data_IF_220852007984
#
_entry.id   IF_220852007984
#
_cell.length_a   1.000
_cell.length_b   1.000
_cell.length_c   1.000
_cell.angle_alpha   90.00
_cell.angle_beta   90.00
_cell.angle_gamma   90.00
#
_symmetry.space_group_name_H-M   'P 1'
#
loop_
_entity.id
_entity.type
_entity.pdbx_description
1 polymer ?
#
# COMPACT_ATOMS: atom_id res chain seq x y z
N UNK A 1 7.25 44.39 65.11
CA UNK A 1 8.04 44.00 64.09
C UNK A 1 8.55 42.55 63.92
N UNK A 2 7.96 41.85 63.30
CA UNK A 2 7.47 41.81 61.99
C UNK A 2 7.15 40.07 61.89
N UNK A 3 5.50 40.10 60.84
CA UNK A 3 4.91 38.66 60.88
C UNK A 3 6.13 37.71 59.73
N UNK A 4 6.87 37.24 59.99
CA UNK A 4 7.12 35.90 58.64
C UNK A 4 6.18 35.23 58.50
N UNK A 5 5.62 35.42 57.04
CA UNK A 5 4.67 34.68 56.21
C UNK A 5 5.36 33.73 55.48
N UNK A 6 5.44 32.52 55.59
CA UNK A 6 6.20 31.61 54.85
C UNK A 6 5.37 31.12 53.69
N UNK A 7 5.51 31.53 52.10
CA UNK A 7 4.74 31.20 51.33
C UNK A 7 5.22 29.94 50.82
N UNK A 8 4.12 29.46 50.88
CA UNK A 8 4.45 28.17 49.83
C UNK A 8 4.41 28.20 48.06
N UNK A 9 5.37 27.96 47.58
CA UNK A 9 5.20 28.02 46.11
C UNK A 9 4.95 26.55 45.11
N UNK A 10 3.39 27.13 45.79
CA UNK A 10 2.69 26.19 44.56
C UNK A 10 2.99 26.24 43.21
N UNK A 11 3.82 25.55 42.04
CA UNK A 11 4.25 25.59 40.33
C UNK A 11 2.71 24.97 39.99
N UNK A 12 1.81 26.38 39.83
CA UNK A 12 0.69 25.52 38.88
C UNK A 12 1.42 25.22 37.84
N UNK A 13 1.18 24.17 36.92
CA UNK A 13 2.04 24.28 35.31
C UNK A 13 0.39 24.75 34.81
N UNK A 14 0.06 25.65 34.33
CA UNK A 14 -0.52 26.10 33.47
C UNK A 14 -0.28 25.22 32.22
N UNK A 15 -0.77 24.25 32.09
CA UNK A 15 -0.70 23.46 30.72
C UNK A 15 -1.95 24.37 29.42
N UNK A 16 -1.43 25.76 28.47
CA UNK A 16 -2.11 26.16 27.96
C UNK A 16 -1.94 25.53 26.71
N UNK A 17 -2.65 24.59 26.73
CA UNK A 17 -3.10 23.88 24.92
C UNK A 17 -2.89 24.42 24.11
N UNK A 18 -1.93 24.70 23.46
CA UNK A 18 -1.87 25.41 22.35
C UNK A 18 -2.66 24.61 21.61
N UNK A 19 -3.99 24.93 20.29
CA UNK A 19 -4.76 24.31 19.52
C UNK A 19 -3.68 24.48 18.58
N UNK A 20 -2.68 23.81 18.74
CA UNK A 20 -1.77 24.08 17.11
C UNK A 20 -1.56 22.36 16.76
N UNK A 21 -1.35 21.83 15.40
CA UNK A 21 -1.75 20.97 14.82
C UNK A 21 -0.94 19.78 15.84
N UNK A 22 -1.58 18.73 16.21
CA UNK A 22 -1.15 17.62 16.36
C UNK A 22 -0.23 17.04 16.23
N UNK A 23 1.52 17.10 16.41
CA UNK A 23 2.86 16.53 15.78
C UNK A 23 2.39 15.35 14.88
N UNK A 24 3.22 15.41 13.39
CA UNK A 24 2.61 14.19 12.59
C UNK A 24 3.09 13.37 12.99
N UNK A 25 2.37 11.92 13.87
CA UNK A 25 3.35 10.78 14.35
C UNK A 25 3.41 10.23 12.80
N UNK A 26 4.07 9.59 12.60
CA UNK A 26 4.76 9.12 11.56
C UNK A 26 4.48 7.49 11.22
N UNK A 27 3.16 7.33 10.78
CA UNK A 27 2.31 5.83 10.31
C UNK A 27 3.02 5.07 8.79
N UNK A 28 3.06 3.70 8.88
CA UNK A 28 3.33 3.00 8.12
C UNK A 28 2.60 3.71 6.85
N UNK A 29 3.64 4.52 5.57
CA UNK A 29 3.13 5.11 4.16
C UNK A 29 1.71 4.21 3.26
N UNK A 30 2.41 2.65 3.95
CA UNK A 30 1.51 2.01 2.90
C UNK A 30 1.22 0.40 3.12
N UNK A 31 -0.08 0.50 4.68
CA UNK A 31 -0.78 -0.72 5.31
C UNK A 31 -1.46 -0.10 6.06
N UNK A 32 -2.14 -1.17 6.24
CA UNK A 32 -3.93 -1.75 7.63
C UNK A 32 -3.11 -0.97 8.36
N UNK A 33 -3.46 -0.42 9.53
CA UNK A 33 -3.36 0.82 10.31
C UNK A 33 -3.66 -0.31 11.89
N UNK A 34 -3.23 -0.40 12.59
CA UNK A 34 -3.40 -0.90 13.73
C UNK A 34 -3.61 -0.28 14.72
N UNK A 35 -4.97 -0.39 15.55
CA UNK A 35 -4.88 0.27 16.74
C UNK A 35 -4.93 0.18 18.02
N UNK A 36 -4.75 0.25 19.20
CA UNK A 36 -4.59 -0.20 20.38
C UNK A 36 -4.62 0.66 21.66
N UNK A 37 -6.04 0.09 22.65
CA UNK A 37 -5.99 1.71 23.37
C UNK A 37 -5.24 0.61 25.28
N UNK A 38 -4.39 1.01 25.60
CA UNK A 38 -3.35 0.50 26.83
C UNK A 38 -3.31 -0.97 26.43
N UNK A 39 -3.66 -1.78 26.96
CA UNK A 39 -3.37 -3.08 26.44
C UNK A 39 -4.63 -4.15 25.71
N UNK A 40 -5.26 -3.34 25.05
CA UNK A 40 -6.55 -4.45 23.88
C UNK A 40 -6.26 -3.65 22.98
N UNK A 41 -6.24 -4.27 21.82
CA UNK A 41 -6.43 -4.10 20.62
C UNK A 41 -7.69 -3.47 19.86
N UNK A 42 -8.22 -2.43 19.31
CA UNK A 42 -9.28 -2.11 18.79
C UNK A 42 -9.66 -2.68 17.49
N UNK A 43 -10.82 -3.47 17.46
CA UNK A 43 -11.53 -4.30 16.01
C UNK A 43 -12.38 -3.42 15.44
N UNK A 44 -12.17 -3.55 14.21
CA UNK A 44 -13.38 -2.52 13.51
C UNK A 44 -14.62 -3.44 12.69
N UNK A 45 -15.46 -4.67 12.81
CA UNK A 45 -16.04 -5.49 11.80
C UNK A 45 -16.96 -5.05 10.91
N UNK A 46 -17.58 -3.81 11.52
CA UNK A 46 -18.38 -3.33 10.30
C UNK A 46 -17.54 -1.65 9.62
N UNK A 47 -17.17 -0.47 10.24
CA UNK A 47 -16.57 0.63 9.41
C UNK A 47 -14.96 0.15 10.32
N UNK A 48 -14.33 0.34 8.87
CA UNK A 48 -12.87 0.30 8.93
C UNK A 48 -12.39 1.54 9.35
N UNK A 49 -10.95 2.04 9.96
CA UNK A 49 -10.56 3.39 9.74
C UNK A 49 -9.74 3.81 8.90
N UNK A 50 -9.48 5.05 8.59
CA UNK A 50 -9.20 5.56 7.65
C UNK A 50 -8.23 6.81 7.55
N UNK A 51 -7.24 6.97 6.64
CA UNK A 51 -6.59 7.93 6.48
C UNK A 51 -6.61 8.87 5.48
N UNK A 52 -6.93 10.07 5.97
CA UNK A 52 -6.74 11.25 5.36
C UNK A 52 -6.28 12.50 5.72
N UNK A 53 -4.66 12.59 4.76
CA UNK A 53 -4.08 14.23 5.06
C UNK A 53 -2.86 13.95 6.24
N UNK A 54 -2.54 12.15 6.39
CA UNK A 54 -1.64 11.51 7.31
C UNK A 54 -2.88 12.08 9.27
N UNK A 55 -3.90 12.07 8.91
CA UNK A 55 -4.64 11.79 10.04
C UNK A 55 -5.47 10.52 10.28
N UNK A 56 -5.34 9.92 11.03
CA UNK A 56 -6.12 8.51 11.30
C UNK A 56 -7.42 8.89 11.91
N UNK A 57 -8.44 8.36 11.26
CA UNK A 57 -9.96 8.25 11.81
C UNK A 57 -10.16 7.16 12.09
N UNK A 58 -10.79 6.93 12.96
CA UNK A 58 -12.14 5.78 13.49
C UNK A 58 -13.10 5.52 13.80
N UNK A 59 -14.04 5.09 14.01
CA UNK A 59 -15.61 5.11 14.57
C UNK A 59 -15.40 5.26 15.95
N UNK A 60 -15.94 6.51 16.27
CA UNK A 60 -16.17 7.10 17.64
C UNK A 60 -16.55 6.07 18.76
N UNK A 61 -17.50 4.91 18.57
CA UNK A 61 -17.71 4.35 19.53
C UNK A 61 -17.25 3.48 19.71
N UNK A 62 -16.59 2.72 18.91
CA UNK A 62 -15.50 1.67 19.34
C UNK A 62 -14.40 2.13 20.24
N UNK A 63 -13.65 3.80 19.87
CA UNK A 63 -12.64 4.57 20.45
C UNK A 63 -13.35 4.56 22.04
N UNK A 64 -14.72 4.73 22.01
CA UNK A 64 -14.84 5.24 23.31
C UNK A 64 -14.89 4.20 24.12
N UNK A 65 -15.61 2.65 23.68
CA UNK A 65 -15.76 1.50 24.06
C UNK A 65 -14.48 1.37 24.87
N UNK A 66 -13.18 1.18 23.83
CA UNK A 66 -11.95 0.72 24.41
C UNK A 66 -11.49 1.78 25.35
N UNK A 67 -11.59 2.83 25.52
CA UNK A 67 -10.84 4.14 25.95
C UNK A 67 -11.91 4.10 27.86
N UNK A 68 -12.66 3.05 27.76
CA UNK A 68 -13.90 3.39 28.70
C UNK A 68 -14.61 4.57 29.08
N UNK A 69 -15.13 5.22 28.03
CA UNK A 69 -16.03 6.36 28.18
C UNK A 69 -17.22 6.32 28.18
N UNK A 70 -18.18 6.92 28.83
CA UNK A 70 -19.43 7.45 28.50
C UNK A 70 -20.22 8.03 27.48
N UNK A 71 -20.70 7.46 26.81
CA UNK A 71 -20.60 7.66 25.10
C UNK A 71 -22.16 8.29 25.12
N UNK A 72 -22.79 9.62 24.79
CA UNK A 72 -24.23 9.79 24.66
C UNK A 72 -24.37 10.80 23.21
N UNK A 73 -25.71 10.58 22.61
CA UNK A 73 -25.62 11.42 21.47
C UNK A 73 -27.44 11.97 21.43
N UNK A 74 -27.40 13.32 21.02
CA UNK A 74 -28.79 14.42 21.22
C UNK A 74 -28.26 14.74 20.31
N UNK A 75 -29.55 15.42 19.31
CA UNK A 75 -29.47 16.78 18.61
C UNK A 75 -28.04 16.96 17.72
N UNK A 76 -27.85 15.93 17.19
CA UNK A 76 -26.22 15.79 16.44
C UNK A 76 -25.46 16.02 17.60
N UNK A 77 -25.14 15.99 18.16
CA UNK A 77 -24.08 16.02 19.41
C UNK A 77 -23.92 14.36 19.51
N UNK A 78 -22.20 14.45 19.45
CA UNK A 78 -22.38 12.88 20.26
C UNK A 78 -20.63 13.52 21.50
N UNK A 79 -21.38 13.33 22.34
CA UNK A 79 -20.52 13.48 23.88
C UNK A 79 -19.94 12.40 24.26
N UNK A 80 -18.56 12.86 24.88
CA UNK A 80 -17.53 11.52 25.73
C UNK A 80 -17.73 12.03 26.87
N UNK A 81 -17.52 11.34 27.56
CA UNK A 81 -17.11 11.81 29.43
C UNK A 81 -16.77 10.80 29.68
N UNK A 82 -15.18 10.87 30.57
CA UNK A 82 -14.60 10.24 31.90
C UNK A 82 -13.72 10.98 32.65
N UNK A 83 -14.61 10.63 34.35
CA UNK A 83 -14.80 11.71 35.43
C UNK A 83 -15.06 12.46 35.12
N UNK A 84 -13.55 13.93 35.19
CA UNK A 84 -14.33 15.34 35.15
C UNK A 84 -14.51 15.77 33.84
N UNK A 85 -13.48 14.86 32.80
CA UNK A 85 -13.40 15.22 30.80
C UNK A 85 -14.72 15.28 30.30
N UNK A 86 -14.92 16.26 29.88
CA UNK A 86 -16.29 15.95 28.47
C UNK A 86 -15.53 16.21 27.82
N UNK A 87 -15.64 16.12 26.45
CA UNK A 87 -15.70 16.25 24.75
C UNK A 87 -17.35 16.25 23.97
N UNK A 88 -17.55 17.06 23.67
CA UNK A 88 -18.86 17.06 22.93
C UNK A 88 -18.56 17.40 21.48
N UNK A 89 -18.53 16.57 20.30
CA UNK A 89 -18.85 16.37 18.85
C UNK A 89 -19.74 16.89 17.82
N UNK A 90 -19.86 17.56 17.38
CA UNK A 90 -20.33 17.62 16.02
C UNK A 90 -20.34 17.80 14.60
N UNK A 91 -20.71 16.16 14.11
CA UNK A 91 -19.72 15.94 12.99
C UNK A 91 -20.13 16.46 11.91
N UNK A 92 -21.46 17.15 11.64
CA UNK A 92 -21.80 17.88 10.26
C UNK A 92 -20.63 19.38 10.50
N UNK A 93 -21.07 20.07 11.33
CA UNK A 93 -20.09 21.23 11.86
C UNK A 93 -18.69 21.40 11.77
N UNK A 94 -18.23 20.28 11.85
CA UNK A 94 -16.59 19.98 11.97
C UNK A 94 -16.52 20.40 13.51
N UNK A 95 -17.32 20.47 14.50
CA UNK A 95 -17.12 21.15 15.41
C UNK A 95 -16.74 20.30 17.14
N UNK A 96 -15.89 21.09 17.97
CA UNK A 96 -15.86 20.54 19.16
C UNK A 96 -16.12 21.79 20.20
N UNK A 97 -16.54 20.99 21.36
CA UNK A 97 -16.64 21.96 22.79
C UNK A 97 -15.90 20.55 23.90
N UNK A 98 -14.44 21.38 24.63
CA UNK A 98 -14.11 20.99 25.52
C UNK A 98 -14.96 21.07 26.55
N UNK A 99 -14.73 20.43 28.05
CA UNK A 99 -15.67 20.70 28.98
C UNK A 99 -15.35 21.82 30.02
N UNK A 100 -14.30 22.88 29.42
CA UNK A 100 -14.03 23.96 29.81
C UNK A 100 -14.66 25.03 29.14
N UNK A 101 -15.50 24.77 28.15
CA UNK A 101 -16.53 25.44 27.23
C UNK A 101 -15.52 26.08 25.91
N UNK A 102 -14.09 25.60 26.10
CA UNK A 102 -13.48 26.05 24.73
C UNK A 102 -14.19 25.34 23.31
N UNK A 103 -14.17 26.02 22.24
CA UNK A 103 -15.03 25.79 21.14
C UNK A 103 -13.09 25.38 19.82
N UNK A 104 -13.42 24.51 19.19
CA UNK A 104 -12.62 24.42 18.15
C UNK A 104 -13.45 23.66 16.90
N UNK A 105 -12.40 23.97 16.06
CA UNK A 105 -12.84 23.31 14.59
C UNK A 105 -11.73 21.87 14.60
N UNK A 106 -12.29 20.33 14.43
CA UNK A 106 -12.06 19.21 13.88
C UNK A 106 -12.38 18.80 12.68
N UNK A 107 -12.12 18.44 11.61
CA UNK A 107 -12.65 17.49 11.04
C UNK A 107 -13.08 16.36 11.15
N UNK A 108 -14.11 15.68 10.70
CA UNK A 108 -14.64 14.68 11.23
C UNK A 108 -15.93 14.23 9.98
N UNK A 109 -16.29 13.17 9.88
CA UNK A 109 -17.18 13.03 8.70
C UNK A 109 -17.88 11.48 9.17
N UNK A 110 -18.96 11.40 8.19
CA UNK A 110 -20.18 10.07 8.36
C UNK A 110 -19.61 9.17 7.69
N UNK A 111 -19.12 7.70 7.97
CA UNK A 111 -18.91 6.54 7.20
C UNK A 111 -20.30 5.82 7.54
N UNK A 112 -21.06 4.90 6.63
CA UNK A 112 -22.09 3.84 6.77
C UNK A 112 -22.79 4.49 8.71
N UNK A 113 -23.46 5.38 8.59
CA UNK A 113 -23.71 6.23 9.29
C UNK A 113 -23.07 5.79 10.89
N UNK A 114 -21.55 6.02 10.71
CA UNK A 114 -20.81 6.04 11.77
C UNK A 114 -19.80 7.33 12.04
N UNK A 115 -20.03 7.93 13.15
CA UNK A 115 -19.19 9.22 13.05
C UNK A 115 -17.93 8.95 13.04
N UNK A 116 -16.79 9.16 12.01
CA UNK A 116 -15.25 9.16 12.13
C UNK A 116 -14.48 10.03 12.78
N UNK A 117 -13.76 10.28 13.79
CA UNK A 117 -13.09 11.06 14.53
C UNK A 117 -11.71 10.93 14.63
N UNK A 118 -10.66 11.94 14.37
CA UNK A 118 -9.45 11.81 14.85
C UNK A 118 -8.77 10.99 15.36
N UNK A 119 -8.56 9.93 15.62
CA UNK A 119 -8.03 8.74 16.70
C UNK A 119 -6.76 10.10 17.49
N UNK A 120 -5.92 10.22 16.77
CA UNK A 120 -5.15 11.49 17.97
C UNK A 120 -5.51 12.20 18.88
N UNK A 121 -6.35 13.09 18.03
CA UNK A 121 -6.74 14.36 18.99
C UNK A 121 -7.70 13.49 19.88
N UNK A 122 -8.50 12.50 20.22
CA UNK A 122 -9.70 12.08 20.61
C UNK A 122 -8.37 11.60 22.59
N UNK A 123 -7.95 10.78 21.58
CA UNK A 123 -6.90 9.86 22.83
C UNK A 123 -5.99 10.95 23.76
N UNK A 124 -5.50 11.97 23.01
CA UNK A 124 -4.85 12.92 23.91
C UNK A 124 -5.49 13.54 24.35
N UNK A 125 -7.09 14.01 24.04
CA UNK A 125 -7.69 14.80 25.25
C UNK A 125 -7.99 13.96 26.36
N UNK A 126 -8.28 12.86 26.02
CA UNK A 126 -8.51 11.90 27.26
C UNK A 126 -7.30 11.18 28.13
N UNK A 127 -5.98 12.12 28.11
CA UNK A 127 -4.52 12.25 28.68
C UNK A 127 -4.06 10.61 28.22
N UNK A 128 -4.28 10.30 27.07
CA UNK A 128 -3.49 9.53 26.12
C UNK A 128 -2.13 9.67 25.45
N UNK A 129 -0.88 8.92 25.78
CA UNK A 129 0.06 9.30 24.91
C UNK A 129 0.15 8.26 24.03
N UNK A 130 0.30 9.07 23.00
CA UNK A 130 0.47 7.84 21.33
C UNK A 130 1.84 7.80 21.04
N UNK A 131 2.44 6.20 20.67
CA UNK A 131 3.12 5.65 20.22
C UNK A 131 2.84 4.65 19.48
N UNK A 132 3.59 5.33 18.03
CA UNK A 132 3.68 4.22 16.93
C UNK A 132 4.76 3.14 17.05
N UNK A 133 4.12 1.69 16.51
CA UNK A 133 4.80 0.79 16.85
C UNK A 133 5.20 -0.33 15.81
N UNK A 134 6.08 -1.20 15.02
CA UNK A 134 5.80 -2.28 14.67
C UNK A 134 6.24 -1.17 12.82
N UNK A 135 7.03 -0.90 12.80
CA UNK A 135 7.34 -0.11 11.78
C UNK A 135 5.81 0.78 11.27
N UNK A 136 5.45 1.68 12.11
CA UNK A 136 4.43 2.35 11.57
C UNK A 136 2.95 1.90 11.35
N UNK A 137 2.74 0.44 11.33
CA UNK A 137 1.52 -0.58 11.17
C UNK A 137 0.76 -0.79 11.97
N UNK A 138 1.32 -0.08 13.67
CA UNK A 138 0.29 -0.21 15.02
C UNK A 138 0.57 0.96 15.39
N UNK A 139 -0.39 1.36 16.24
CA UNK A 139 -1.24 2.94 16.69
C UNK A 139 -1.04 2.40 18.39
N UNK A 140 -0.90 2.99 19.17
CA UNK A 140 -1.17 2.64 20.44
C UNK A 140 -1.57 3.70 21.20
N UNK A 141 -2.71 4.30 21.47
CA UNK A 141 -2.89 5.08 23.06
C UNK A 141 -2.82 4.50 24.51
N UNK A 142 -1.39 4.79 25.20
CA UNK A 142 -1.39 4.52 26.57
C UNK A 142 -1.40 5.79 27.23
N UNK A 143 -2.12 5.33 28.60
CA UNK A 143 -1.39 5.71 29.42
C UNK A 143 -1.60 5.04 30.81
N UNK A 144 -1.66 5.65 32.07
CA UNK A 144 -1.10 5.23 33.41
C UNK A 144 -2.06 3.86 34.01
N UNK A 145 -2.87 3.19 32.87
CA UNK A 145 -3.89 1.98 33.00
C UNK A 145 -3.21 0.77 32.22
N UNK A 146 -2.19 1.37 31.50
CA UNK A 146 -1.63 0.13 31.11
C UNK A 146 -0.71 -0.87 31.67
N UNK A 147 -0.60 -1.86 31.44
CA UNK A 147 -0.15 -3.35 32.35
C UNK A 147 1.27 -3.67 31.35
N UNK A 148 1.16 -3.56 29.89
CA UNK A 148 2.17 -4.09 28.92
C UNK A 148 2.89 -2.71 28.56
N UNK A 149 4.46 -2.99 28.89
CA UNK A 149 5.03 -2.73 27.62
C UNK A 149 4.75 -2.63 26.71
N UNK A 150 5.01 -1.47 25.79
CA UNK A 150 4.90 -1.68 24.32
C UNK A 150 5.84 -3.16 23.20
N UNK A 151 6.82 -3.29 23.65
CA UNK A 151 7.22 -4.60 22.97
C UNK A 151 6.66 -6.06 23.61
N UNK A 152 6.15 -6.02 24.51
CA UNK A 152 5.05 -6.84 25.12
C UNK A 152 3.34 -7.25 24.35
N UNK A 153 3.17 -5.70 24.31
CA UNK A 153 2.31 -5.08 23.59
C UNK A 153 2.33 -6.12 22.28
N UNK A 154 3.07 -5.65 21.60
CA UNK A 154 3.61 -5.83 19.70
C UNK A 154 3.80 -7.46 20.08
N UNK A 155 4.29 -8.10 20.73
CA UNK A 155 4.72 -9.51 20.82
C UNK A 155 3.39 -10.22 21.09
N UNK A 156 2.35 -9.92 22.31
CA UNK A 156 0.88 -10.44 22.39
C UNK A 156 0.11 -10.39 21.10
N UNK A 157 0.35 -9.35 20.45
CA UNK A 157 -0.71 -9.19 18.88
C UNK A 157 0.18 -9.55 17.84
N UNK A 158 1.40 -10.13 17.72
CA UNK A 158 2.32 -10.15 17.01
C UNK A 158 1.89 -11.80 15.82
N UNK A 159 1.04 -13.05 16.78
CA UNK A 159 0.39 -13.50 15.70
C UNK A 159 -0.91 -13.15 14.95
N UNK A 160 -1.82 -12.30 15.56
CA UNK A 160 -2.69 -12.15 15.20
C UNK A 160 -2.51 -10.67 13.92
N UNK A 161 -1.47 -9.57 14.30
CA UNK A 161 -0.85 -8.81 12.89
C UNK A 161 -0.18 -9.69 11.77
N UNK A 162 0.21 -11.05 11.56
CA UNK A 162 0.50 -11.92 10.69
C UNK A 162 -0.36 -12.42 10.68
N UNK A 163 -1.23 -12.69 11.38
CA UNK A 163 -2.56 -13.51 10.80
C UNK A 163 -3.37 -13.04 10.17
N UNK A 164 -3.76 -11.54 10.16
CA UNK A 164 -4.62 -10.48 9.47
C UNK A 164 -3.51 -10.14 8.13
N UNK A 165 -2.62 -9.87 8.17
CA UNK A 165 -1.31 -9.61 7.03
C UNK A 165 -1.60 -10.83 6.21
N UNK A 166 -1.44 -12.37 6.43
CA UNK A 166 -1.51 -13.70 5.53
C UNK A 166 -3.16 -14.33 5.50
N UNK A 167 -4.10 -13.50 6.25
CA UNK A 167 -5.43 -14.20 5.61
C UNK A 167 -6.59 -13.27 4.69
N UNK A 168 -6.01 -12.41 4.45
CA UNK A 168 -6.68 -11.27 4.09
C UNK A 168 -6.11 -10.10 2.65
N UNK A 169 -5.30 -10.60 2.51
CA UNK A 169 -4.41 -9.56 1.05
C UNK A 169 -4.61 -11.08 -0.43
N UNK A 170 -4.89 -10.33 -1.55
CA UNK A 170 -5.48 -11.44 -2.94
C UNK A 170 -4.28 -10.79 -3.39
N UNK A 171 -3.08 -11.29 -4.13
CA UNK A 171 -2.30 -10.73 -4.21
C UNK A 171 -2.30 -10.75 -6.08
N UNK A 172 -1.73 -9.17 -6.50
CA UNK A 172 -2.03 -8.90 -7.83
C UNK A 172 -0.63 -8.55 -8.26
N UNK A 173 -0.42 -9.16 -9.69
CA UNK A 173 1.20 -8.95 -10.11
C UNK A 173 0.88 -7.66 -11.13
N UNK A 174 0.85 -6.34 -10.67
CA UNK A 174 1.81 -5.44 -12.34
C UNK A 174 2.71 -5.69 -12.76
N UNK A 175 2.97 -5.88 -14.23
CA UNK A 175 3.47 -6.26 -15.03
C UNK A 175 3.87 -5.19 -16.08
N UNK A 176 5.23 -4.69 -16.42
CA UNK A 176 5.12 -3.59 -17.11
C UNK A 176 6.85 -3.63 -18.46
N UNK A 177 5.99 -4.16 -19.29
CA UNK A 177 7.05 -4.58 -21.13
C UNK A 177 7.41 -3.07 -21.48
N UNK A 178 8.13 -3.41 -22.45
CA UNK A 178 8.89 -2.64 -23.32
C UNK A 178 9.73 -1.68 -23.27
N UNK A 179 9.66 -1.51 -21.77
CA UNK A 179 10.98 -0.69 -20.96
C UNK A 179 12.21 -1.11 -21.02
N UNK A 180 13.30 0.08 -20.50
CA UNK A 180 12.99 1.42 -19.40
C UNK A 180 12.48 2.21 -20.76
N UNK A 181 12.07 3.15 -20.32
CA UNK A 181 11.47 4.42 -21.13
C UNK A 181 11.65 5.53 -20.66
N UNK A 182 11.18 6.95 -21.15
CA UNK A 182 11.14 8.60 -20.42
C UNK A 182 10.41 8.19 -19.29
N UNK A 183 9.42 7.38 -19.58
CA UNK A 183 8.28 7.53 -18.60
C UNK A 183 8.47 6.42 -17.25
N UNK A 184 9.53 5.78 -17.22
CA UNK A 184 9.64 4.68 -16.00
C UNK A 184 9.93 5.23 -14.45
N UNK A 185 10.64 6.23 -14.71
CA UNK A 185 10.71 7.64 -13.62
C UNK A 185 9.47 7.90 -13.10
N UNK A 186 8.54 8.03 -13.80
CA UNK A 186 7.46 8.58 -13.09
C UNK A 186 6.12 7.22 -13.08
N UNK A 187 6.52 6.09 -13.57
CA UNK A 187 5.71 5.05 -12.91
C UNK A 187 6.07 4.72 -11.70
N UNK A 188 7.79 4.95 -11.39
CA UNK A 188 8.50 4.48 -10.11
C UNK A 188 7.97 5.59 -9.23
N UNK A 189 7.60 6.56 -9.64
CA UNK A 189 7.07 7.60 -8.99
C UNK A 189 5.13 7.65 -8.03
N UNK A 190 4.93 6.93 -8.79
CA UNK A 190 3.44 6.16 -8.73
C UNK A 190 3.59 4.93 -8.01
N UNK A 191 4.10 3.78 -8.02
CA UNK A 191 4.18 2.61 -7.44
C UNK A 191 5.22 2.93 -5.71
N UNK A 192 5.73 4.03 -6.03
CA UNK A 192 6.24 4.48 -5.23
C UNK A 192 5.02 4.92 -3.94
N UNK A 193 4.73 5.95 -4.42
CA UNK A 193 3.55 7.06 -3.75
C UNK A 193 2.56 5.83 -3.21
N UNK A 194 2.06 4.63 -3.23
CA UNK A 194 0.82 3.54 -2.95
C UNK A 194 1.63 2.33 -2.63
N UNK A 195 2.90 2.40 -2.73
CA UNK A 195 4.17 1.31 -1.79
C UNK A 195 3.33 0.03 -2.87
N UNK A 196 3.36 -0.05 -3.90
CA UNK A 196 2.91 -0.97 -4.57
C UNK A 196 4.07 -1.55 -5.50
N UNK A 197 4.64 -2.89 -5.33
CA UNK A 197 5.51 -3.21 -6.43
C UNK A 197 5.11 -4.33 -7.25
N UNK A 198 5.86 -3.89 -8.13
CA UNK A 198 5.83 -4.68 -9.90
C UNK A 198 7.06 -4.94 -10.19
N UNK A 199 6.43 -5.73 -11.39
CA UNK A 199 7.87 -6.55 -12.17
C UNK A 199 7.54 -5.61 -13.55
N UNK A 200 9.40 -5.48 -14.00
CA UNK A 200 9.61 -4.91 -15.53
C UNK A 200 10.05 -5.80 -16.21
N UNK A 201 9.57 -6.09 -17.38
CA UNK A 201 9.81 -6.88 -18.90
C UNK A 201 10.88 -6.01 -19.43
N UNK A 202 12.07 -5.79 -19.47
CA UNK A 202 13.02 -4.84 -20.06
C UNK A 202 13.42 -5.15 -21.09
N UNK A 203 13.65 -4.49 -22.07
CA UNK A 203 14.38 -4.90 -23.92
C UNK A 203 15.66 -4.42 -23.70
N UNK A 204 16.25 -5.48 -23.99
CA UNK A 204 18.01 -4.92 -24.05
C UNK A 204 18.56 -3.85 -24.32
N UNK A 205 17.92 -3.53 -25.56
CA UNK A 205 18.60 -2.51 -26.54
C UNK A 205 18.26 -1.01 -25.88
N UNK A 206 17.07 -0.91 -25.18
CA UNK A 206 17.30 0.07 -24.20
C UNK A 206 17.46 0.54 -22.76
N UNK A 207 18.14 -0.89 -22.20
CA UNK A 207 19.15 -1.17 -20.76
C UNK A 207 19.84 0.32 -20.46
N UNK A 208 21.10 0.02 -21.63
CA UNK A 208 21.93 1.06 -21.94
C UNK A 208 21.80 2.83 -21.24
N UNK A 209 21.24 2.87 -22.31
CA UNK A 209 20.17 4.65 -22.25
C UNK A 209 19.53 4.84 -20.70
N UNK A 210 19.11 4.07 -20.21
CA UNK A 210 18.09 3.70 -18.76
C UNK A 210 19.00 2.92 -18.00
N UNK A 211 20.32 3.02 -17.72
CA UNK A 211 21.01 2.73 -16.41
C UNK A 211 20.48 2.97 -15.17
N UNK A 212 19.81 4.40 -15.11
CA UNK A 212 19.69 4.91 -13.56
C UNK A 212 18.27 4.03 -12.98
N UNK A 213 17.45 4.37 -13.72
CA UNK A 213 16.62 3.87 -14.00
C UNK A 213 16.26 2.25 -13.49
N UNK A 214 16.96 1.38 -14.23
CA UNK A 214 16.88 0.41 -13.82
C UNK A 214 18.03 -0.19 -12.17
N UNK A 215 18.87 0.78 -12.57
CA UNK A 215 18.98 0.55 -10.71
C UNK A 215 18.05 0.80 -9.36
N UNK A 216 17.16 2.13 -9.69
CA UNK A 216 16.23 2.61 -8.85
C UNK A 216 15.13 1.39 -8.72
N UNK A 217 14.86 0.63 -10.43
CA UNK A 217 13.41 -0.61 -10.10
C UNK A 217 14.50 -1.43 -9.08
N UNK A 218 15.20 -1.80 -9.28
CA UNK A 218 15.93 -3.12 -7.98
C UNK A 218 16.07 -2.34 -6.87
N UNK A 219 16.44 -1.01 -6.77
CA UNK A 219 16.89 -0.45 -5.09
C UNK A 219 15.47 -0.37 -4.15
N UNK A 220 14.39 -0.47 -4.84
CA UNK A 220 13.02 0.05 -4.62
C UNK A 220 12.08 -0.45 -4.54
N UNK A 221 12.56 -2.31 -4.38
CA UNK A 221 12.10 -3.31 -4.29
C UNK A 221 11.62 -4.21 -5.06
N UNK A 222 11.67 -4.09 -6.84
CA UNK A 222 10.48 -4.49 -8.19
C UNK A 222 11.48 -5.42 -8.43
N UNK A 223 10.80 -5.91 -9.29
CA UNK A 223 11.78 -7.18 -9.85
C UNK A 223 11.93 -6.50 -11.32
N UNK A 224 12.88 -6.85 -11.60
CA UNK A 224 13.62 -6.66 -13.31
C UNK A 224 13.36 -8.28 -13.78
N UNK A 225 12.87 -8.28 -14.92
CA UNK A 225 12.70 -9.18 -15.72
C UNK A 225 13.27 -8.63 -17.33
N UNK A 226 12.81 -9.51 -18.22
CA UNK A 226 13.63 -9.89 -19.77
C UNK A 226 12.49 -10.09 -20.57
N UNK A 227 12.73 -9.15 -21.74
CA UNK A 227 12.06 -8.84 -22.37
C UNK A 227 12.51 -9.38 -24.10
N UNK A 228 13.50 -9.95 -24.35
CA UNK A 228 14.51 -10.14 -25.01
C UNK A 228 15.06 -8.76 -25.49
N UNK A 229 16.16 -8.85 -26.20
CA UNK A 229 17.15 -7.86 -26.88
C UNK A 229 16.73 -6.87 -27.78
N UNK A 230 16.08 -6.98 -28.58
CA UNK A 230 15.63 -5.98 -29.79
C UNK A 230 14.19 -5.83 -29.89
N UNK A 231 12.99 -6.68 -29.23
CA UNK A 231 11.94 -6.50 -29.47
C UNK A 231 11.14 -6.81 -31.13
N UNK A 232 11.92 -7.26 -31.91
CA UNK A 232 11.82 -7.45 -33.33
C UNK A 232 11.33 -9.18 -33.56
N UNK A 233 9.77 -9.04 -34.18
CA UNK A 233 9.23 -10.39 -34.20
C UNK A 233 10.45 -11.16 -35.00
N UNK A 234 10.63 -10.63 -36.03
CA UNK A 234 11.58 -11.47 -37.44
C UNK A 234 13.16 -11.86 -36.44
N UNK A 235 13.35 -11.24 -35.39
CA UNK A 235 14.64 -11.83 -34.76
C UNK A 235 14.15 -12.70 -33.96
N UNK A 236 13.67 -12.53 -32.90
CA UNK A 236 13.16 -13.19 -32.04
C UNK A 236 12.73 -14.56 -32.34
N UNK A 237 11.54 -14.77 -32.84
CA UNK A 237 10.64 -15.68 -33.61
C UNK A 237 11.41 -16.44 -34.97
N UNK A 238 12.82 -16.36 -35.03
CA UNK A 238 13.58 -16.72 -36.59
C UNK A 238 14.11 -18.17 -36.21
N UNK A 239 13.99 -18.54 -34.61
CA UNK A 239 14.31 -19.68 -34.43
C UNK A 239 14.32 -20.32 -32.88
N UNK A 240 14.34 -21.34 -32.43
CA UNK A 240 14.50 -21.53 -30.83
C UNK A 240 15.55 -21.01 -30.34
N UNK A 241 16.93 -21.41 -30.97
CA UNK A 241 18.19 -20.64 -30.85
C UNK A 241 18.40 -19.27 -30.86
N UNK A 242 17.51 -18.61 -31.39
CA UNK A 242 17.32 -16.58 -31.86
C UNK A 242 16.61 -16.13 -30.71
N UNK A 243 15.58 -17.10 -30.06
CA UNK A 243 14.49 -16.46 -29.01
C UNK A 243 15.74 -16.74 -27.57
N UNK A 244 16.76 -18.00 -27.52
CA UNK A 244 17.33 -18.14 -26.29
C UNK A 244 18.56 -16.98 -26.70
N UNK A 245 18.76 -16.87 -27.83
CA UNK A 245 20.34 -15.86 -28.04
C UNK A 245 19.79 -14.33 -27.63
N UNK A 246 18.49 -13.82 -27.82
CA UNK A 246 17.68 -12.94 -27.66
C UNK A 246 17.76 -12.51 -26.16
N UNK A 247 17.11 -13.57 -25.49
CA UNK A 247 17.05 -13.46 -23.72
C UNK A 247 18.34 -13.60 -23.29
N UNK A 248 19.23 -14.30 -23.22
CA UNK A 248 21.11 -14.38 -23.08
C UNK A 248 21.46 -13.12 -23.27
N UNK A 249 21.19 -12.60 -24.06
CA UNK A 249 21.82 -11.37 -24.36
C UNK A 249 21.39 -10.11 -23.63
N UNK A 250 20.39 -9.84 -23.55
CA UNK A 250 19.22 -9.15 -22.67
C UNK A 250 19.56 -9.50 -21.28
N UNK A 251 19.84 -10.52 -20.91
CA UNK A 251 20.12 -10.78 -19.27
C UNK A 251 21.77 -10.60 -19.14
N UNK A 252 22.60 -11.13 -19.97
CA UNK A 252 23.67 -10.60 -19.86
C UNK A 252 24.19 -9.51 -19.45
N UNK A 253 23.66 -7.96 -20.66
CA UNK A 253 23.75 -6.94 -20.58
C UNK A 253 23.26 -6.21 -19.02
N UNK A 254 22.31 -7.01 -18.68
CA UNK A 254 21.35 -6.31 -17.72
C UNK A 254 22.07 -6.37 -16.15
N UNK A 255 23.04 -8.33 -16.21
CA UNK A 255 23.95 -8.49 -15.38
C UNK A 255 25.36 -7.23 -15.68
N UNK A 256 25.87 -7.03 -16.67
CA UNK A 256 27.15 -5.93 -16.61
C UNK A 256 26.06 -4.23 -16.42
N UNK A 257 25.24 -4.01 -16.32
CA UNK A 257 25.14 -2.89 -16.27
C UNK A 257 24.66 -2.50 -14.76
N UNK A 258 24.17 -3.63 -13.92
CA UNK A 258 23.74 -3.05 -12.54
C UNK A 258 23.71 -4.60 -11.73
N UNK A 259 24.53 -5.72 -12.03
CA UNK A 259 24.58 -6.97 -11.26
C UNK A 259 23.57 -7.77 -11.12
N UNK A 260 22.10 -7.44 -12.14
CA UNK A 260 21.40 -7.94 -11.08
C UNK A 260 20.92 -9.21 -12.12
N UNK A 261 21.19 -10.65 -11.89
CA UNK A 261 20.88 -11.60 -12.39
C UNK A 261 19.58 -12.40 -12.41
N UNK A 262 18.77 -12.83 -13.36
CA UNK A 262 17.22 -12.74 -13.48
C UNK A 262 17.39 -13.93 -15.12
N UNK A 263 16.15 -14.67 -14.42
CA UNK A 263 15.93 -16.00 -15.29
C UNK A 263 14.10 -15.66 -15.73
N UNK A 264 13.50 -14.94 -14.89
CA UNK A 264 12.14 -14.50 -15.77
C UNK A 264 12.17 -13.84 -17.02
N UNK A 265 10.86 -13.98 -17.88
CA UNK A 265 11.03 -13.96 -19.35
C UNK A 265 9.93 -13.69 -19.64
N UNK A 266 8.94 -12.50 -20.39
CA UNK A 266 8.16 -12.75 -21.11
C UNK A 266 8.36 -12.58 -22.54
N UNK A 267 7.87 -13.22 -23.25
CA UNK A 267 8.06 -13.08 -24.63
C UNK A 267 7.43 -12.26 -24.93
N UNK A 268 8.20 -11.13 -26.24
CA UNK A 268 7.23 -10.02 -27.20
C UNK A 268 5.88 -10.74 -28.11
N UNK A 269 4.98 -9.99 -28.04
CA UNK A 269 3.81 -10.77 -28.22
C UNK A 269 3.36 -11.90 -27.73
N UNK A 270 3.36 -11.91 -26.50
CA UNK A 270 2.73 -12.87 -25.95
C UNK A 270 3.37 -14.68 -26.60
N UNK A 271 3.11 -15.50 -25.59
CA UNK A 271 3.46 -17.07 -25.82
C UNK A 271 3.07 -17.63 -27.08
N UNK A 272 1.88 -17.52 -26.77
CA UNK A 272 0.74 -17.87 -28.10
C UNK A 272 0.59 -17.02 -29.45
N UNK A 273 0.70 -18.02 -30.80
CA UNK A 273 1.24 -19.47 -30.95
C UNK A 273 2.39 -19.32 -31.61
N UNK A 274 3.77 -18.39 -30.97
CA UNK A 274 4.31 -18.54 -31.57
C UNK A 274 5.56 -19.48 -31.10
N UNK A 275 5.98 -19.14 -29.70
CA UNK A 275 6.56 -19.87 -28.98
C UNK A 275 6.27 -21.28 -28.46
N UNK A 276 6.62 -21.93 -29.92
CA UNK A 276 6.40 -23.11 -29.96
C UNK A 276 7.21 -24.45 -28.58
N UNK A 277 6.61 -25.81 -28.66
CA UNK A 277 7.56 -26.57 -27.74
C UNK A 277 8.68 -26.71 -28.02
N UNK A 278 9.25 -26.19 -28.98
CA UNK A 278 10.56 -26.02 -29.41
C UNK A 278 11.03 -24.93 -28.73
N UNK A 279 10.78 -24.13 -28.99
CA UNK A 279 10.89 -22.55 -28.40
C UNK A 279 10.90 -22.77 -26.93
N UNK A 280 10.36 -23.43 -25.72
CA UNK A 280 9.89 -23.66 -24.70
C UNK A 280 11.12 -24.69 -24.02
N UNK A 281 11.05 -25.73 -24.68
CA UNK A 281 12.49 -26.49 -24.39
C UNK A 281 13.69 -26.09 -24.30
N UNK A 282 13.82 -25.23 -25.11
CA UNK A 282 14.92 -24.55 -24.80
C UNK A 282 15.21 -23.75 -23.96
N UNK A 283 14.21 -22.80 -23.95
CA UNK A 283 14.65 -21.82 -22.94
C UNK A 283 14.17 -22.20 -21.57
N UNK A 284 13.92 -23.38 -21.20
CA UNK A 284 13.25 -23.96 -20.05
C UNK A 284 14.79 -24.78 -19.42
N UNK A 285 15.42 -25.69 -20.60
CA UNK A 285 17.02 -26.05 -20.31
C UNK A 285 18.13 -24.90 -19.91
N UNK A 286 17.54 -23.77 -19.83
CA UNK A 286 18.28 -22.18 -19.48
C UNK A 286 17.67 -22.01 -18.28
N UNK A 287 17.05 -22.51 -17.51
CA UNK A 287 16.21 -22.33 -16.25
C UNK A 287 15.36 -21.15 -16.99
N UNK A 288 14.78 -20.76 -17.90
CA UNK A 288 14.34 -19.64 -17.52
C UNK A 288 12.81 -19.47 -18.00
N UNK A 289 12.00 -19.02 -17.01
CA UNK A 289 10.28 -19.24 -16.33
C UNK A 289 9.96 -17.94 -17.02
N UNK A 290 8.57 -18.63 -17.68
CA UNK A 290 7.89 -18.14 -19.20
C UNK A 290 6.58 -17.27 -18.27
N UNK A 291 6.66 -16.10 -17.86
CA UNK A 291 5.31 -15.34 -17.38
C UNK A 291 4.56 -14.76 -18.83
N UNK A 292 3.11 -15.07 -19.11
CA UNK A 292 2.11 -14.45 -19.84
C UNK A 292 1.64 -13.06 -18.93
N UNK A 293 0.27 -13.37 -19.16
CA UNK A 293 -0.53 -12.27 -18.51
C UNK A 293 -2.44 -12.83 -18.42
N UNK A 294 -3.43 -12.74 -17.66
CA UNK A 294 -4.22 -13.21 -17.40
C UNK A 294 -5.48 -11.67 -17.60
N UNK A 295 -4.96 -10.39 -17.32
CA UNK A 295 -5.53 -8.98 -17.58
C UNK A 295 -4.07 -8.72 -18.64
N UNK A 296 -5.00 -8.12 -19.53
CA UNK A 296 -4.71 -7.44 -20.97
C UNK A 296 -5.04 -5.93 -20.41
N UNK A 297 -5.01 -4.94 -20.33
CA UNK A 297 -5.17 -3.52 -20.12
C UNK A 297 -5.45 -2.44 -21.61
N UNK A 298 -4.81 -3.20 -22.72
CA UNK A 298 -5.01 -2.77 -23.57
C UNK A 298 -4.64 -1.44 -24.00
N UNK A 299 -3.72 -1.13 -22.89
CA UNK A 299 -3.28 0.44 -22.89
C UNK A 299 -2.50 0.92 -24.30
N UNK A 300 -1.80 -0.10 -24.85
CA UNK A 300 -1.08 0.00 -26.27
C UNK A 300 -2.59 0.20 -27.55
N UNK A 301 -3.23 0.05 -27.50
CA UNK A 301 -4.36 0.63 -27.92
C UNK A 301 -5.11 1.34 -27.72
N UNK A 302 -5.11 1.98 -26.68
CA UNK A 302 -5.75 3.02 -26.27
C UNK A 302 -5.23 4.15 -25.97
N UNK A 303 -3.91 4.94 -26.13
CA UNK A 303 -3.19 5.60 -25.83
C UNK A 303 -3.85 7.15 -25.79
N UNK A 304 -4.98 7.21 -25.78
CA UNK A 304 -5.28 8.57 -25.27
C UNK A 304 -6.71 8.20 -24.50
N UNK A 305 -7.15 6.73 -23.82
CA UNK A 305 -8.46 6.44 -23.07
C UNK A 305 -8.39 6.00 -21.91
N UNK A 306 -7.45 6.47 -21.04
CA UNK A 306 -7.21 6.03 -19.60
C UNK A 306 -8.44 5.62 -19.24
N UNK A 307 -9.61 6.11 -19.45
CA UNK A 307 -11.09 5.49 -18.44
C UNK A 307 -11.54 4.13 -19.28
N UNK A 308 -10.78 3.90 -20.19
CA UNK A 308 -10.56 2.64 -20.98
C UNK A 308 -9.99 1.56 -20.90
N UNK A 309 -8.85 1.85 -20.42
CA UNK A 309 -7.97 1.20 -19.67
C UNK A 309 -8.36 0.61 -18.28
N UNK A 310 -8.73 1.99 -17.47
CA UNK A 310 -8.94 1.50 -16.21
C UNK A 310 -10.31 0.23 -16.08
N UNK A 311 -11.03 0.65 -17.15
CA UNK A 311 -12.47 -0.16 -17.12
C UNK A 311 -12.04 -1.68 -17.71
N UNK A 312 -11.04 -1.60 -18.06
CA UNK A 312 -10.54 -2.44 -18.62
C UNK A 312 -10.03 -3.80 -17.47
N UNK A 313 -8.98 -2.84 -16.89
CA UNK A 313 -8.48 -4.15 -15.66
C UNK A 313 -9.39 -3.87 -14.99
N UNK A 314 -10.17 -3.44 -14.19
CA UNK A 314 -10.83 -3.36 -13.15
C UNK A 314 -12.16 -4.43 -13.52
N UNK A 315 -12.69 -4.56 -14.61
CA UNK A 315 -13.72 -5.93 -15.25
C UNK A 315 -12.75 -7.03 -15.03
N UNK A 316 -11.29 -6.82 -16.09
CA UNK A 316 -10.79 -8.36 -16.15
C UNK A 316 -10.67 -9.20 -14.21
N UNK A 317 -10.12 -8.13 -13.38
CA UNK A 317 -9.93 -8.66 -12.23
C UNK A 317 -11.20 -8.67 -11.25
N UNK A 318 -12.33 -8.19 -11.36
CA UNK A 318 -12.96 -8.61 -11.04
C UNK A 318 -13.64 -10.06 -10.99
N UNK A 319 -13.73 -10.78 -12.52
CA UNK A 319 -13.93 -11.92 -12.79
C UNK A 319 -12.87 -12.80 -12.39
N UNK A 320 -11.89 -12.61 -12.08
CA UNK A 320 -10.85 -13.15 -11.56
C UNK A 320 -10.99 -13.78 -10.22
N UNK A 321 -11.07 -12.63 -9.71
CA UNK A 321 -11.60 -12.67 -8.39
C UNK A 321 -12.28 -13.68 -7.49
N UNK A 322 -13.78 -13.60 -8.61
CA UNK A 322 -14.58 -15.00 -8.27
C UNK A 322 -14.29 -16.38 -8.82
N UNK A 323 -13.14 -16.41 -9.23
CA UNK A 323 -12.58 -17.97 -9.30
C UNK A 323 -11.25 -17.77 -8.53
N UNK A 324 -10.95 -17.15 -7.50
CA UNK A 324 -9.79 -17.29 -6.85
C UNK A 324 -8.57 -17.22 -7.40
N UNK A 325 -8.86 -16.62 -8.71
CA UNK A 325 -7.55 -16.22 -9.70
C UNK A 325 -7.05 -15.27 -9.24
N UNK A 326 -5.29 -15.44 -8.91
CA UNK A 326 -4.30 -14.13 -8.82
C UNK A 326 -4.41 -13.56 -10.28
N UNK A 327 -4.68 -12.32 -10.68
CA UNK A 327 -4.24 -11.43 -11.52
C UNK A 327 -2.64 -10.90 -11.82
N UNK A 328 -2.44 -11.01 -13.33
CA UNK A 328 -1.40 -10.99 -14.01
C UNK A 328 -1.40 -9.81 -14.85
N UNK A 329 -1.19 -8.76 -14.73
CA UNK A 329 -1.69 -7.28 -15.31
C UNK A 329 -1.03 -7.33 -16.24
N UNK A 330 -0.50 -7.23 -17.81
CA UNK A 330 -0.33 -6.45 -18.70
C UNK A 330 -0.51 -5.26 -18.82
N UNK A 331 0.69 -4.57 -18.46
CA UNK A 331 0.98 -2.75 -19.16
C UNK A 331 2.15 -2.87 -19.78
N UNK A 332 2.49 -1.56 -20.21
CA UNK A 332 3.92 -0.78 -20.88
C UNK A 332 4.44 0.52 -20.24
N UNK A 333 5.64 0.01 -20.10
CA UNK A 333 5.95 1.49 -19.38
C UNK A 333 6.05 3.12 -20.90
N UNK A 334 4.63 3.36 -20.46
CA UNK A 334 3.95 4.81 -21.13
C UNK A 334 3.65 5.57 -20.26
N UNK A 335 3.38 6.62 -21.25
CA UNK A 335 2.63 8.33 -20.61
C UNK A 335 1.32 7.70 -19.77
N UNK A 336 0.33 7.19 -21.14
CA UNK A 336 -1.09 6.92 -21.08
C UNK A 336 -0.95 6.53 -19.47
N UNK A 337 -0.74 5.07 -19.43
CA UNK A 337 -0.47 3.62 -18.24
C UNK A 337 0.44 4.92 -16.72
N UNK A 338 1.23 5.59 -16.77
CA UNK A 338 1.49 6.39 -15.66
C UNK A 338 0.56 7.20 -15.51
N UNK A 339 -0.61 7.41 -16.48
CA UNK A 339 -1.20 9.05 -15.87
C UNK A 339 -2.57 7.81 -15.07
N UNK A 340 -3.33 6.58 -16.16
CA UNK A 340 -4.22 5.99 -15.26
C UNK A 340 -3.72 5.11 -13.91
N UNK A 341 -3.05 4.94 -13.88
CA UNK A 341 -2.28 3.85 -12.79
C UNK A 341 -2.51 3.83 -11.53
N UNK A 342 -2.56 4.98 -10.82
CA UNK A 342 -3.16 6.04 -9.51
C UNK A 342 -4.12 5.55 -9.68
N UNK A 343 -5.28 5.68 -10.48
CA UNK A 343 -7.01 5.21 -10.06
C UNK A 343 -6.72 4.41 -9.97
N UNK A 344 -6.14 3.06 -10.89
CA UNK A 344 -6.17 1.55 -10.67
C UNK A 344 -5.73 0.88 -9.46
N UNK A 345 -4.70 2.17 -8.94
CA UNK A 345 -3.78 1.04 -7.45
C UNK A 345 -4.66 1.12 -6.44
N UNK A 346 -5.53 2.38 -6.25
CA UNK A 346 -6.28 2.96 -5.32
C UNK A 346 -7.78 2.45 -5.29
N UNK A 347 -8.07 1.80 -6.44
CA UNK A 347 -9.40 1.23 -6.64
C UNK A 347 -9.04 -0.53 -5.80
N UNK A 348 -7.88 -0.92 -6.64
CA UNK A 348 -7.79 -2.62 -5.97
C UNK A 348 -6.85 -2.67 -4.62
N UNK A 349 -6.60 -1.57 -4.06
CA UNK A 349 -5.83 -1.51 -2.54
C UNK A 349 -7.17 -1.25 -1.60
N UNK A 350 -8.65 -0.19 -2.43
CA UNK A 350 -9.77 -0.60 -1.34
C UNK A 350 -10.39 -2.19 -1.05
N UNK A 351 -10.04 -2.62 -2.93
CA UNK A 351 -10.50 -4.13 -2.62
C UNK A 351 -9.91 -5.41 -1.81
N UNK A 352 -8.11 -4.71 -1.22
CA UNK A 352 -8.06 -5.47 -0.40
C UNK A 352 -6.78 -6.36 -1.06
N UNK A 353 -6.54 -6.06 -2.26
CA UNK A 353 -5.25 -6.38 -2.69
C UNK A 353 -3.99 -5.82 -2.44
N UNK A 354 -2.75 -6.63 -3.02
CA UNK A 354 -1.53 -6.16 -2.35
C UNK A 354 -0.92 -6.57 -3.52
N UNK A 355 0.36 -5.48 -4.11
CA UNK A 355 0.87 -6.10 -5.29
C UNK A 355 2.49 -6.30 -5.14
N UNK A 356 2.51 -7.59 -5.61
CA UNK A 356 3.65 -8.59 -5.85
C UNK A 356 4.08 -8.50 -6.77
N UNK A 357 5.56 -8.86 -6.32
CA UNK A 357 6.53 -9.10 -7.91
C UNK A 357 6.18 -10.50 -7.87
N UNK A 358 6.43 -10.98 -9.34
CA UNK A 358 6.78 -12.23 -9.81
C UNK A 358 8.03 -12.64 -9.36
N UNK A 359 8.17 -13.82 -9.06
CA UNK A 359 9.20 -14.46 -8.70
C UNK A 359 9.38 -15.76 -9.29
N UNK A 360 10.94 -16.29 -9.19
CA UNK A 360 10.98 -17.82 -10.07
C UNK A 360 10.77 -19.02 -9.38
N UNK A 361 10.31 -18.41 -7.93
CA UNK A 361 10.14 -19.65 -7.45
C UNK A 361 8.20 -20.14 -7.45
N UNK A 362 7.97 -19.09 -7.75
CA UNK A 362 6.22 -19.30 -8.53
C UNK A 362 5.96 -20.14 -9.40
N UNK A 363 4.84 -20.71 -9.33
CA UNK A 363 4.16 -21.37 -10.75
C UNK A 363 4.09 -20.73 -11.74
N UNK A 364 5.07 -20.53 -12.98
CA UNK A 364 4.66 -19.57 -14.58
C UNK A 364 3.29 -19.71 -14.79
N UNK A 365 2.54 -18.35 -15.31
CA UNK A 365 1.25 -18.34 -15.77
C UNK A 365 1.68 -18.25 -17.32
N UNK A 366 1.39 -18.83 -18.34
CA UNK A 366 1.90 -18.97 -19.24
C UNK A 366 0.60 -19.37 -20.38
N UNK A 367 -0.07 -18.59 -21.60
CA UNK A 367 -0.94 -19.73 -22.68
C UNK A 367 -0.76 -21.15 -22.82
N UNK A 368 0.57 -21.67 -22.98
CA UNK A 368 0.26 -22.64 -23.39
C UNK A 368 0.67 -23.75 -22.06
N UNK A 369 0.22 -23.69 -20.68
CA UNK A 369 0.04 -24.04 -19.27
C UNK A 369 0.97 -25.13 -19.13
N UNK A 370 2.39 -24.46 -19.85
CA UNK A 370 3.71 -24.83 -19.88
C UNK A 370 4.03 -24.80 -18.21
N UNK A 371 4.40 -25.62 -17.27
CA UNK A 371 4.51 -25.70 -15.84
C UNK A 371 6.05 -25.32 -15.35
N UNK A 372 6.81 -25.13 -16.75
CA UNK A 372 8.53 -25.29 -16.44
C UNK A 372 8.90 -23.73 -16.36
#
# INVERSE_FOLDING_TARGET
MGKGLRIVFALLLLCSIMISHTAPVSYAASGKVYFGVNDERLTFPDVVPETHSNVLFVPVRQLAAAMKLTISASNQEVRLTKGNMKLSLWGNDNKIVTGDGKEAKLWMFTRENRLMVPFAYVTQYFGYKLTTLSEGTLVRAANSEEVLSNEKFVEMHKALLKKEESENKLPIYFTFDDGPTAHTNDLLNVLKQFDAKATFFMVGKNMPKYKNELKRIHQEGHQVALHGMTHEVKKFYKSPQSALSEMNGARDQLKELIGVETRLIRSPYGSKPNLTKEYRDKLAQEGYRLWDWNVDSQDWKHPNEPDKIYNEVISAVSQLKKKGIAPVILMHDQATTVGVLPKIIAKLQSEGYRFEILSKDMKPLNFWKDPR
#
